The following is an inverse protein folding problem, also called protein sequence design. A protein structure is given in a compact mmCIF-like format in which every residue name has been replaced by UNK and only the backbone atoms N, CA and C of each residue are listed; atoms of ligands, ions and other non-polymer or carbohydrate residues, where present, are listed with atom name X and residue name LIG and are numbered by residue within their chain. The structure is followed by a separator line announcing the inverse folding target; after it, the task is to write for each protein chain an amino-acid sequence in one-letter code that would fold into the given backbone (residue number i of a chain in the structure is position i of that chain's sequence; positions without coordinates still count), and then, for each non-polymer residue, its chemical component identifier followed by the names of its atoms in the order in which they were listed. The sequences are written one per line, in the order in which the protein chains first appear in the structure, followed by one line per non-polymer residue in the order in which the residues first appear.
data_IF_273174271906
#
_entry.id   IF_273174271906
#
_cell.length_a   1.000
_cell.length_b   1.000
_cell.length_c   1.000
_cell.angle_alpha   90.00
_cell.angle_beta   90.00
_cell.angle_gamma   90.00
#
_symmetry.space_group_name_H-M   'P 1'
#
loop_
_entity.id
_entity.type
_entity.pdbx_description
1 polymer ?
#
# COMPACT_ATOMS: atom_id res chain seq x y z
N UNK A 1 11.60 -17.92 0.44
CA UNK A 1 12.78 -16.57 0.79
C UNK A 1 13.69 -17.21 1.16
N UNK A 2 14.66 -16.90 0.87
CA UNK A 2 16.12 -17.30 1.90
C UNK A 2 16.45 -16.00 3.25
N UNK A 3 17.30 -16.59 3.34
CA UNK A 3 17.37 -15.33 5.08
C UNK A 3 17.35 -14.02 4.62
N UNK A 4 18.07 -13.36 3.56
CA UNK A 4 18.25 -12.20 3.11
C UNK A 4 17.22 -11.69 2.96
N UNK A 5 16.58 -12.23 1.49
CA UNK A 5 15.33 -12.15 0.84
C UNK A 5 14.20 -11.19 2.06
N UNK A 6 13.95 -12.67 3.28
CA UNK A 6 13.37 -12.56 4.23
C UNK A 6 13.71 -11.17 4.96
N UNK A 7 15.01 -10.64 5.44
CA UNK A 7 15.12 -9.89 6.01
C UNK A 7 14.26 -8.56 5.40
N UNK A 8 15.16 -7.95 4.20
CA UNK A 8 14.92 -7.06 2.91
C UNK A 8 13.30 -7.09 3.23
N UNK A 9 12.08 -7.87 2.90
CA UNK A 9 10.79 -7.69 3.33
C UNK A 9 10.51 -7.52 4.19
N UNK A 10 10.56 -7.60 4.86
CA UNK A 10 10.61 -7.55 6.75
C UNK A 10 10.98 -5.67 7.18
N UNK A 11 12.02 -5.04 6.25
CA UNK A 11 12.64 -3.89 6.68
C UNK A 11 11.57 -3.19 5.66
N UNK A 12 11.25 -3.51 4.29
CA UNK A 12 10.34 -2.90 3.65
C UNK A 12 9.17 -2.90 4.54
N UNK A 13 8.68 -4.21 4.80
CA UNK A 13 7.02 -3.88 5.66
C UNK A 13 7.28 -2.96 6.48
N UNK A 14 7.82 -2.91 7.50
CA UNK A 14 8.44 -1.99 8.51
C UNK A 14 8.80 -0.31 8.32
N UNK A 15 8.78 0.00 7.02
CA UNK A 15 9.15 1.12 6.06
C UNK A 15 7.43 1.57 5.94
N UNK A 16 6.85 0.80 5.13
CA UNK A 16 5.51 0.83 5.08
C UNK A 16 4.31 0.90 5.86
N UNK A 17 4.93 0.28 7.34
CA UNK A 17 3.96 0.37 8.21
C UNK A 17 4.30 1.71 8.75
N UNK A 18 5.71 2.51 9.15
CA UNK A 18 6.02 3.24 9.58
C UNK A 18 5.42 4.79 8.74
N UNK A 19 5.63 4.52 7.50
CA UNK A 19 4.92 5.46 6.48
C UNK A 19 3.40 5.68 7.01
N UNK A 20 2.56 4.44 7.30
CA UNK A 20 1.06 4.34 7.99
C UNK A 20 1.20 5.51 8.87
N UNK A 21 2.01 4.76 10.10
CA UNK A 21 1.93 5.45 11.63
C UNK A 21 2.32 7.23 11.47
N UNK A 22 3.23 7.19 10.33
CA UNK A 22 2.89 9.68 10.40
C UNK A 22 2.12 9.44 9.60
N UNK A 23 1.19 8.56 8.85
CA UNK A 23 -0.18 9.45 8.12
C UNK A 23 -0.86 9.18 9.12
N UNK A 24 -1.11 8.45 10.38
CA UNK A 24 -1.99 9.19 11.54
C UNK A 24 -2.89 7.56 11.42
N UNK A 25 -2.67 6.30 10.98
CA UNK A 25 -2.78 5.44 10.75
C UNK A 25 -2.50 4.18 12.20
N UNK A 26 -2.71 3.02 11.84
CA UNK A 26 -2.13 1.89 12.96
C UNK A 26 -0.90 1.76 12.57
N UNK A 27 0.31 1.69 13.83
CA UNK A 27 1.63 1.19 13.15
C UNK A 27 1.60 0.05 12.76
N UNK A 28 0.76 -0.97 13.01
CA UNK A 28 0.75 -2.49 12.76
C UNK A 28 0.34 -2.73 11.38
N UNK A 29 -0.18 -1.80 10.65
CA UNK A 29 -0.98 -2.42 9.24
C UNK A 29 -0.63 -1.57 8.40
N UNK A 30 -0.03 -1.61 7.28
CA UNK A 30 0.10 -1.35 6.02
C UNK A 30 -0.25 -0.27 5.10
N UNK A 31 0.24 0.75 4.74
CA UNK A 31 -0.96 1.58 4.11
C UNK A 31 -1.52 0.87 2.85
N UNK A 32 -1.29 0.04 1.96
CA UNK A 32 -1.98 -1.04 1.27
C UNK A 32 -3.56 -1.71 1.77
N UNK A 33 -2.92 -2.30 3.17
CA UNK A 33 -4.13 -2.73 3.85
C UNK A 33 -5.05 -1.99 3.78
N UNK A 34 -4.60 -0.63 4.35
CA UNK A 34 -5.60 0.75 5.07
C UNK A 34 -6.40 1.20 3.90
N UNK A 35 -5.35 1.40 2.68
CA UNK A 35 -6.43 2.06 1.35
C UNK A 35 -7.25 1.23 0.90
N UNK A 36 -6.70 -0.34 0.91
CA UNK A 36 -7.74 -1.39 0.89
C UNK A 36 -8.88 -1.38 1.68
N UNK A 37 -8.88 -1.27 2.51
CA UNK A 37 -10.04 -1.73 3.59
C UNK A 37 -11.02 -0.26 3.22
N UNK A 38 -10.36 0.88 3.61
CA UNK A 38 -11.22 1.71 3.01
C UNK A 38 -11.64 2.23 1.40
N UNK A 39 -10.89 1.46 0.55
CA UNK A 39 -11.58 1.16 -1.22
C UNK A 39 -12.86 0.26 -1.10
N UNK A 40 -12.62 -0.10 -0.21
CA UNK A 40 -13.55 -1.57 -0.52
C UNK A 40 -14.47 -2.23 0.80
N UNK A 41 -14.06 -2.26 1.24
CA UNK A 41 -14.91 -2.45 2.71
C UNK A 41 -15.53 -1.73 3.68
N UNK A 42 -14.93 -0.43 3.97
CA UNK A 42 -15.29 0.73 4.97
C UNK A 42 -16.84 0.64 4.41
N UNK A 43 -17.70 0.37 5.42
CA UNK A 43 -19.15 0.94 5.45
C UNK A 43 -19.14 2.08 5.81
N UNK A 44 -17.96 3.47 5.76
CA UNK A 44 -18.54 4.39 5.60
C UNK A 44 -17.99 4.94 4.38
N UNK A 45 -18.55 5.62 3.59
CA UNK A 45 -18.09 5.80 1.71
C UNK A 45 -16.88 7.22 1.82
N UNK A 46 -17.35 8.15 2.97
CA UNK A 46 -16.83 9.30 2.96
C UNK A 46 -15.21 9.25 2.11
N UNK A 47 -15.22 9.80 1.06
CA UNK A 47 -14.01 9.85 0.73
C UNK A 47 -13.37 8.87 -0.10
N UNK A 48 -14.56 7.98 -0.59
CA UNK A 48 -14.32 7.15 -1.40
C UNK A 48 -13.51 7.24 -2.55
N UNK A 49 -13.89 7.86 -3.30
CA UNK A 49 -12.95 8.42 -4.62
C UNK A 49 -11.47 8.56 -4.17
N UNK A 50 -11.43 9.31 -3.27
CA UNK A 50 -10.01 9.04 -2.86
C UNK A 50 -9.29 7.99 -2.20
N UNK A 51 -9.68 7.03 -1.85
CA UNK A 51 -9.41 6.16 -1.24
C UNK A 51 -9.36 4.82 -2.52
N UNK A 52 -10.44 4.90 -3.24
CA UNK A 52 -9.87 4.56 -4.73
C UNK A 52 -8.90 5.07 -5.37
N UNK A 53 -8.66 6.68 -5.72
CA UNK A 53 -7.80 6.65 -6.67
C UNK A 53 -6.28 6.30 -6.02
N UNK A 54 -6.02 6.03 -4.60
CA UNK A 54 -4.77 5.40 -3.83
C UNK A 54 -4.83 4.12 -4.05
N UNK A 55 -5.87 3.14 -4.02
CA UNK A 55 -5.81 2.16 -4.16
C UNK A 55 -5.53 1.74 -5.91
N UNK A 56 -6.10 2.80 -6.61
CA UNK A 56 -5.44 2.34 -8.49
C UNK A 56 -3.84 2.39 -8.03
N UNK A 57 -3.54 3.74 -7.51
CA UNK A 57 -2.30 4.44 -8.04
C UNK A 57 -1.04 2.75 -7.36
N UNK A 58 -1.15 2.94 -6.33
CA UNK A 58 -0.60 1.51 -5.65
C UNK A 58 -0.95 0.08 -6.39
N UNK A 59 -2.10 -0.43 -6.76
CA UNK A 59 -2.22 -1.63 -7.70
C UNK A 59 -1.11 -1.38 -8.57
N UNK A 60 -1.33 0.28 -9.25
CA UNK A 60 -0.47 -0.06 -11.09
C UNK A 60 0.91 -0.43 -10.62
N UNK A 61 1.46 0.45 -9.69
CA UNK A 61 2.97 -0.03 -8.81
C UNK A 61 3.32 -0.65 -8.61
N UNK A 62 2.30 -1.71 -8.32
CA UNK A 62 2.30 -3.47 -8.00
C UNK A 62 2.37 -4.08 -8.22
N UNK A 63 1.25 -3.74 -9.66
CA UNK A 63 0.84 -5.06 -10.63
C UNK A 63 1.96 -5.70 -11.44
N UNK A 64 3.24 -5.26 -11.42
CA UNK A 64 4.38 -6.30 -12.35
C UNK A 64 5.43 -6.96 -11.10
N UNK A 65 4.73 -7.01 -9.96
CA UNK A 65 5.24 -7.58 -8.90
C UNK A 65 4.18 -8.51 -7.92
N UNK A 66 2.99 -8.29 -8.02
CA UNK A 66 2.04 -8.99 -7.19
C UNK A 66 0.65 -9.34 -8.10
N UNK A 67 0.62 -8.75 -9.82
CA UNK A 67 -0.64 -8.50 -10.34
C UNK A 67 -1.42 -7.78 -9.46
N UNK A 68 -3.28 -8.79 -10.21
CA UNK A 68 -4.36 -7.32 -9.71
C UNK A 68 -4.26 -7.52 -8.19
N UNK A 69 -5.15 -5.87 -8.00
CA UNK A 69 -5.57 -5.85 -6.57
C UNK A 69 -4.36 -6.44 -5.75
N UNK A 70 -3.68 -5.23 -5.27
CA UNK A 70 -2.35 -5.64 -4.69
C UNK A 70 -3.08 -5.11 -2.89
N UNK A 71 -3.66 -3.66 -3.34
CA UNK A 71 -4.67 -3.53 -1.71
C UNK A 71 -5.28 -4.61 -1.43
N UNK A 72 -6.45 -5.15 -2.18
CA UNK A 72 -7.03 -5.79 -1.19
C UNK A 72 -6.35 -6.90 -1.19
N UNK A 73 -5.64 -7.53 -1.60
CA UNK A 73 -4.73 -8.73 -1.22
C UNK A 73 -3.86 -8.30 0.18
N UNK A 74 -3.25 -7.37 0.35
CA UNK A 74 -2.46 -6.99 1.34
C UNK A 74 -3.79 -6.91 2.87
N UNK A 75 -4.68 -6.34 2.34
CA UNK A 75 -5.62 -6.37 3.46
C UNK A 75 -6.39 -7.39 4.00
N UNK A 76 -6.44 -8.82 2.74
CA UNK A 76 -6.72 -10.03 3.50
C UNK A 76 -5.69 -10.77 4.02
N UNK A 77 -4.58 -10.56 4.21
CA UNK A 77 -3.35 -10.91 4.88
C UNK A 77 -3.13 -10.20 6.19
N UNK A 78 -3.83 -9.13 6.63
CA UNK A 78 -3.70 -8.66 7.48
C UNK A 78 -5.18 -9.20 8.81
N UNK A 79 -4.68 -9.12 9.83
CA UNK A 79 -5.19 -9.96 10.73
C UNK A 79 -5.90 -8.78 11.56
N UNK A 80 -5.59 -7.42 11.58
CA UNK A 80 -5.74 -6.70 12.38
C UNK A 80 -7.42 -5.61 11.99
N UNK A 81 -7.79 -5.38 13.55
CA UNK A 81 -8.87 -4.53 13.28
C UNK A 81 -8.27 -3.23 14.16
N UNK A 82 -8.50 -2.17 13.13
CA UNK A 82 -8.12 -1.18 13.32
C UNK A 82 -8.36 0.08 12.45
N UNK A 83 -8.64 0.22 11.33
CA UNK A 83 -8.53 0.85 10.45
C UNK A 83 -8.65 2.21 10.33
N UNK A 84 -8.35 3.11 10.82
CA UNK A 84 -8.43 5.01 11.16
C UNK A 84 -8.34 5.75 10.01
N UNK A 85 -9.72 6.65 9.52
CA UNK A 85 -9.65 7.18 8.57
C UNK A 85 -8.92 8.64 8.15
N UNK A 86 -8.47 8.86 9.31
CA UNK A 86 -7.51 10.44 9.83
C UNK A 86 -8.65 11.45 9.44
N UNK A 87 -7.92 12.02 10.12
CA UNK A 87 -8.27 13.96 9.59
C UNK A 87 -7.84 14.26 8.07
N UNK A 88 -8.35 15.23 7.77
CA UNK A 88 -8.06 16.00 6.35
C UNK A 88 -6.60 15.61 6.23
N UNK A 89 -5.88 16.58 6.88
CA UNK A 89 -4.46 16.67 7.27
C UNK A 89 -3.64 15.44 7.09
N UNK A 90 -4.40 14.69 7.32
CA UNK A 90 -3.58 13.25 7.83
C UNK A 90 -3.69 12.41 6.53
N UNK A 91 -4.80 12.38 5.91
CA UNK A 91 -4.94 11.81 4.97
C UNK A 91 -4.07 12.86 3.48
N UNK A 92 -4.06 13.98 3.69
CA UNK A 92 -2.72 14.58 2.73
C UNK A 92 -1.57 13.68 2.63
N UNK A 93 -1.14 14.29 4.23
CA UNK A 93 0.04 13.22 4.14
C UNK A 93 0.46 11.86 3.91
N UNK A 94 -0.69 11.06 3.95
CA UNK A 94 -1.05 9.73 3.44
C UNK A 94 -0.87 9.77 1.90
N UNK A 95 -1.90 10.78 1.28
CA UNK A 95 -1.30 10.69 -0.34
C UNK A 95 -0.23 11.36 -0.81
N UNK A 96 0.80 12.27 -0.11
CA UNK A 96 2.16 12.17 -0.15
C UNK A 96 2.87 11.36 -0.15
N UNK A 97 3.29 10.64 1.04
CA UNK A 97 3.83 9.58 1.13
C UNK A 97 3.75 8.33 0.38
N UNK A 98 2.35 8.11 0.04
CA UNK A 98 2.07 7.03 -0.67
C UNK A 98 2.54 7.31 -2.39
N UNK A 99 2.35 8.47 -2.85
CA UNK A 99 2.14 8.75 -4.53
C UNK A 99 3.48 8.60 -4.56
N UNK A 100 4.76 9.35 -3.55
CA UNK A 100 5.89 10.00 -3.84
C UNK A 100 6.51 8.52 -3.76
N UNK A 101 6.60 7.80 -3.03
CA UNK A 101 6.66 6.35 -2.42
C UNK A 101 6.79 5.36 -4.08
N UNK A 102 5.35 5.51 -4.64
CA UNK A 102 5.03 4.88 -5.63
C UNK A 102 5.64 5.33 -7.17
N UNK A 103 5.83 6.56 -7.01
CA UNK A 103 6.85 6.97 -8.29
C UNK A 103 8.16 6.23 -8.36
N UNK A 104 8.90 6.50 -7.00
CA UNK A 104 10.23 5.83 -7.39
C UNK A 104 9.99 4.06 -7.30
N UNK A 105 8.97 3.39 -6.65
CA UNK A 105 8.94 2.04 -6.60
C UNK A 105 8.09 1.71 -8.22
N UNK A 106 7.42 2.33 -8.92
CA UNK A 106 7.42 1.98 -10.05
C UNK A 106 8.27 2.30 -11.21
N UNK A 107 8.83 2.62 -11.17
CA UNK A 107 10.36 3.13 -12.07
C UNK A 107 11.05 1.50 -11.95
N UNK A 108 11.41 1.29 -10.58
CA UNK A 108 11.79 -0.29 -10.30
C UNK A 108 10.75 -0.93 -10.96
N UNK A 109 9.63 -1.14 -10.50
CA UNK A 109 8.70 -2.77 -10.94
C UNK A 109 8.76 -3.00 -12.05
N UNK A 110 8.31 -1.21 -13.04
CA UNK A 110 8.01 -1.39 -14.51
C UNK A 110 8.83 -1.54 -15.36
N UNK A 111 10.14 -1.00 -14.97
CA UNK A 111 11.63 -1.57 -15.27
C UNK A 111 11.86 -3.02 -15.47
N UNK A 112 11.83 -3.66 -14.28
CA UNK A 112 12.09 -4.87 -14.29
C UNK A 112 11.11 -5.63 -15.07
N UNK A 113 9.67 -5.81 -15.51
CA UNK A 113 8.32 -5.99 -15.97
C UNK A 113 9.16 -6.09 -17.57
N UNK A 114 9.77 -4.58 -18.34
CA UNK A 114 9.76 -4.48 -19.59
C UNK A 114 11.36 -5.53 -19.69
N UNK A 115 12.30 -5.70 -18.92
CA UNK A 115 12.84 -6.50 -19.07
C UNK A 115 12.58 -8.26 -18.76
N UNK A 116 11.42 -8.20 -18.74
CA UNK A 116 10.92 -9.80 -19.00
C UNK A 116 10.90 -10.37 -17.65
N UNK A 117 10.88 -10.02 -16.45
CA UNK A 117 10.42 -10.09 -15.32
C UNK A 117 8.78 -10.13 -14.99
N UNK A 118 8.26 -11.45 -14.92
CA UNK A 118 6.63 -11.32 -14.43
C UNK A 118 6.57 -12.03 -13.12
N UNK A 119 4.73 -11.33 -13.01
CA UNK A 119 4.32 -11.72 -11.69
C UNK A 119 4.12 -13.13 -11.51
N UNK A 120 4.56 -13.55 -10.14
CA UNK A 120 4.56 -14.94 -9.69
C UNK A 120 2.97 -15.42 -9.54
#
# INVERSE_FOLDING_TARGET
MDAVAKWLWNVLVAIDQLGNAIAGGDPDITISARVGYFANRSPNKQFHYYWRFLERVIDFTFYPLDGPKHCLSSLAKDNEQGHVHGSDLVRAILAFIAITACVFISLLTWTAYLLGHRPK
#
